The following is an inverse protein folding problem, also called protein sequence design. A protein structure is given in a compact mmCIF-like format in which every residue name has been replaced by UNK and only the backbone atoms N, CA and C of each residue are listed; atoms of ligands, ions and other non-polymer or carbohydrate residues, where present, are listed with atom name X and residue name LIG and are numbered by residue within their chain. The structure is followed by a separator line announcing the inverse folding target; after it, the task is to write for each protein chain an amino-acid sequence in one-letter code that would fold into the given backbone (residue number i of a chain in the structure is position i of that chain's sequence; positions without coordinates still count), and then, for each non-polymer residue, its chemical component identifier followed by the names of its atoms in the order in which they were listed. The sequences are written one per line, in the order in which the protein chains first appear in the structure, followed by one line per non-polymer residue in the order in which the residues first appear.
data_IF_664342798442
#
_entry.id   IF_664342798442
#
_cell.length_a   1.000
_cell.length_b   1.000
_cell.length_c   1.000
_cell.angle_alpha   90.00
_cell.angle_beta   90.00
_cell.angle_gamma   90.00
#
_symmetry.space_group_name_H-M   'P 1'
#
loop_
_entity.id
_entity.type
_entity.pdbx_description
1 polymer ?
#
# COMPACT_ATOMS: atom_id res chain seq x y z
N UNK A 1 -1.62 -12.46 -7.18
CA UNK A 1 -1.49 -11.02 -7.44
C UNK A 1 -1.82 -11.10 -8.41
N UNK A 2 -2.58 -9.82 -8.83
CA UNK A 2 -2.87 -9.53 -10.09
C UNK A 2 -1.80 -8.09 -10.57
N UNK A 3 -1.47 -8.12 -11.72
CA UNK A 3 -0.29 -7.23 -11.88
C UNK A 3 -0.76 -6.62 -13.29
N UNK A 4 -0.66 -5.39 -13.62
CA UNK A 4 -0.30 -4.70 -14.44
C UNK A 4 1.11 -4.48 -15.53
N UNK A 5 1.54 -4.95 -16.87
CA UNK A 5 2.48 -5.32 -17.17
C UNK A 5 3.13 -4.23 -18.12
N UNK A 6 4.47 -4.32 -18.70
CA UNK A 6 4.39 -3.29 -19.37
C UNK A 6 3.70 -3.45 -20.80
N UNK A 7 3.18 -2.55 -21.33
CA UNK A 7 2.16 -2.65 -22.62
C UNK A 7 0.89 -3.13 -22.46
N UNK A 8 0.04 -3.50 -21.00
CA UNK A 8 -1.17 -3.62 -20.62
C UNK A 8 -1.87 -2.44 -20.59
N UNK A 9 -3.01 -2.63 -21.32
CA UNK A 9 -3.87 -1.82 -21.18
C UNK A 9 -4.79 -1.11 -20.34
N UNK A 10 -4.95 -0.40 -19.63
CA UNK A 10 -5.82 0.10 -18.38
C UNK A 10 -6.53 1.15 -18.75
N UNK A 11 -7.87 1.34 -17.34
CA UNK A 11 -8.82 2.00 -17.89
C UNK A 11 -8.02 3.30 -16.79
N UNK A 12 -8.22 4.34 -18.15
CA UNK A 12 -7.60 5.58 -17.81
C UNK A 12 -9.07 6.56 -17.06
N UNK A 13 -10.31 6.02 -17.14
CA UNK A 13 -11.22 7.22 -16.37
C UNK A 13 -11.34 6.84 -15.30
N UNK A 14 -10.83 5.21 -14.73
CA UNK A 14 -10.87 5.31 -13.34
C UNK A 14 -10.07 5.96 -12.43
N UNK A 15 -10.48 6.31 -11.07
CA UNK A 15 -9.88 7.74 -10.27
C UNK A 15 -8.78 7.22 -10.17
N UNK A 16 -8.61 6.00 -9.72
CA UNK A 16 -7.21 5.15 -9.46
C UNK A 16 -6.85 4.08 -10.27
N UNK A 17 -5.81 3.53 -10.71
CA UNK A 17 -5.15 2.96 -11.84
C UNK A 17 -4.69 1.77 -10.22
N UNK A 18 -5.04 0.62 -10.31
CA UNK A 18 -3.94 -0.15 -9.60
C UNK A 18 -3.03 -1.35 -10.59
N UNK A 19 -2.04 -0.94 -9.51
CA UNK A 19 -0.53 -1.78 -10.38
C UNK A 19 -0.01 -3.22 -10.20
N UNK A 20 -0.71 -3.31 -8.60
CA UNK A 20 -1.03 -4.50 -8.15
C UNK A 20 -2.22 -5.20 -7.21
N UNK A 21 -2.61 -5.99 -7.16
CA UNK A 21 -4.15 -6.43 -6.78
C UNK A 21 -3.48 -7.43 -5.54
N UNK A 22 -3.73 -7.63 -4.34
CA UNK A 22 -3.92 -8.77 -4.07
C UNK A 22 -4.91 -9.84 -4.45
N UNK A 23 -4.90 -11.03 -4.71
CA UNK A 23 -6.09 -12.02 -5.14
C UNK A 23 -6.44 -12.78 -3.41
N UNK A 24 -7.91 -12.94 -3.72
CA UNK A 24 -7.99 -14.13 -2.34
C UNK A 24 -9.28 -13.47 -2.32
N UNK A 25 -9.72 -14.40 -1.26
CA UNK A 25 -11.24 -14.22 -0.84
C UNK A 25 -11.22 -14.65 0.44
N UNK A 26 -12.32 -14.51 1.31
CA UNK A 26 -12.82 -15.47 2.38
C UNK A 26 -13.00 -16.56 2.61
N UNK A 27 -14.20 -17.41 1.73
CA UNK A 27 -14.03 -18.29 1.12
C UNK A 27 -12.90 -19.37 0.07
N UNK A 28 -11.90 -18.52 -0.10
CA UNK A 28 -10.77 -19.36 -0.53
C UNK A 28 -10.17 -19.85 0.38
N UNK A 29 -10.01 -21.42 0.74
CA UNK A 29 -8.84 -22.50 1.69
C UNK A 29 -7.45 -22.29 1.55
N UNK A 30 -6.98 -21.09 0.26
CA UNK A 30 -5.52 -21.27 0.03
C UNK A 30 -5.07 -19.73 0.34
N UNK A 31 -6.33 -18.95 0.98
CA UNK A 31 -6.25 -17.40 0.89
C UNK A 31 -6.09 -17.14 2.33
N UNK A 32 -4.84 -16.35 2.66
CA UNK A 32 -5.11 -16.13 4.34
C UNK A 32 -4.78 -14.46 4.29
N UNK A 33 -5.26 -13.97 5.05
CA UNK A 33 -5.03 -12.34 5.55
C UNK A 33 -3.75 -12.27 5.84
N UNK A 34 -3.19 -11.23 4.76
CA UNK A 34 -1.35 -10.80 4.86
C UNK A 34 -1.62 -8.74 5.06
N UNK A 35 -0.39 -8.67 5.71
CA UNK A 35 -0.03 -7.39 5.67
C UNK A 35 0.63 -6.54 4.42
N UNK A 36 0.22 -5.58 4.00
CA UNK A 36 0.63 -4.86 2.86
C UNK A 36 0.73 -3.15 2.92
N UNK A 37 2.19 -2.82 2.04
CA UNK A 37 1.96 -1.44 2.39
C UNK A 37 1.64 -1.02 1.00
N UNK A 38 0.80 -0.42 0.86
CA UNK A 38 0.38 0.70 -0.62
C UNK A 38 0.83 1.57 -0.84
N UNK A 39 1.93 1.53 -2.09
CA UNK A 39 2.43 2.38 -2.51
C UNK A 39 2.03 3.18 -3.59
N UNK A 40 1.41 4.58 -2.94
CA UNK A 40 0.80 5.23 -3.92
C UNK A 40 1.49 6.23 -4.73
N UNK A 41 1.04 6.52 -6.09
CA UNK A 41 2.26 7.32 -7.05
C UNK A 41 1.12 8.11 -7.97
N UNK A 42 1.56 9.21 -8.32
CA UNK A 42 1.14 9.57 -9.72
C UNK A 42 2.15 9.25 -11.21
N UNK A 43 1.37 8.88 -12.11
CA UNK A 43 2.22 8.26 -12.75
C UNK A 43 1.45 8.55 -14.09
N UNK A 44 2.67 8.61 -15.36
CA UNK A 44 1.93 9.21 -16.86
C UNK A 44 1.82 7.58 -17.49
N UNK A 45 0.40 8.08 -18.34
CA UNK A 45 0.06 7.46 -18.93
C UNK A 45 -0.72 7.88 -19.98
N UNK A 46 -0.27 6.92 -21.33
CA UNK A 46 -0.59 7.14 -22.70
C UNK A 46 -1.87 7.45 -23.05
N UNK A 47 -2.73 8.53 -23.52
CA UNK A 47 -4.28 9.06 -23.55
C UNK A 47 -4.48 7.95 -24.73
N UNK A 48 -3.99 7.70 -25.82
CA UNK A 48 -4.60 6.76 -27.04
C UNK A 48 -4.17 4.94 -27.00
N UNK A 49 -3.00 4.54 -26.36
CA UNK A 49 -2.96 2.93 -26.34
C UNK A 49 -3.68 2.67 -24.42
N UNK A 50 -3.37 3.83 -23.73
CA UNK A 50 -3.79 3.35 -22.06
C UNK A 50 -3.10 2.73 -21.62
N UNK A 51 -1.77 2.71 -21.53
CA UNK A 51 -0.39 2.04 -21.36
C UNK A 51 0.18 3.15 -20.38
N UNK A 52 1.14 2.43 -19.37
CA UNK A 52 1.52 2.93 -18.26
C UNK A 52 3.35 3.79 -19.40
N UNK A 53 3.43 5.24 -19.24
CA UNK A 53 4.83 5.68 -19.78
C UNK A 53 5.76 5.46 -19.53
N UNK A 54 6.83 4.67 -20.21
CA UNK A 54 8.24 4.68 -19.12
C UNK A 54 9.15 5.83 -19.76
N UNK A 55 9.20 6.32 -18.81
CA UNK A 55 10.33 7.58 -19.33
C UNK A 55 11.78 7.74 -19.26
N UNK A 56 12.33 7.97 -19.69
CA UNK A 56 13.83 7.77 -19.34
C UNK A 56 14.16 9.36 -18.94
N UNK A 57 14.69 8.24 -17.60
CA UNK A 57 15.35 9.58 -16.34
C UNK A 57 16.30 9.57 -15.81
N UNK A 58 16.99 9.09 -16.43
CA UNK A 58 19.17 8.45 -15.84
C UNK A 58 19.31 9.50 -17.15
N UNK A 59 20.36 9.64 -17.12
CA UNK A 59 21.21 10.19 -19.06
C UNK A 59 22.04 8.97 -19.07
N UNK A 60 22.12 8.23 -20.34
CA UNK A 60 23.16 7.11 -20.51
C UNK A 60 24.70 7.10 -20.46
N UNK A 61 24.65 8.75 -21.02
CA UNK A 61 26.26 9.52 -20.74
C UNK A 61 26.16 11.15 -21.21
N UNK A 62 27.12 11.74 -21.27
CA UNK A 62 27.58 13.19 -20.98
C UNK A 62 26.49 13.71 -22.24
N UNK A 63 26.62 13.29 -23.34
CA UNK A 63 25.90 13.61 -24.44
C UNK A 63 24.30 13.76 -24.58
N UNK A 64 23.62 12.25 -24.00
CA UNK A 64 22.16 12.38 -23.49
C UNK A 64 21.48 13.55 -23.59
N UNK A 65 20.87 13.90 -24.29
CA UNK A 65 20.18 15.18 -24.22
C UNK A 65 18.43 14.68 -24.23
N UNK A 66 18.17 13.40 -23.60
CA UNK A 66 16.84 13.32 -23.90
C UNK A 66 16.12 12.87 -22.44
N UNK A 67 17.32 12.03 -21.63
CA UNK A 67 16.94 11.84 -19.77
C UNK A 67 15.92 13.11 -19.41
N UNK A 68 15.17 13.15 -18.31
CA UNK A 68 14.42 14.21 -17.96
C UNK A 68 15.37 14.84 -17.15
N UNK A 69 16.07 14.07 -16.31
CA UNK A 69 17.23 14.77 -14.67
C UNK A 69 18.33 15.67 -15.19
N UNK A 70 18.56 15.73 -16.81
CA UNK A 70 19.36 16.89 -17.62
C UNK A 70 18.39 18.11 -18.15
N UNK A 71 17.09 18.10 -18.76
CA UNK A 71 16.23 19.02 -19.47
C UNK A 71 15.05 19.52 -18.89
N UNK A 72 14.53 18.21 -17.80
CA UNK A 72 13.06 18.35 -17.41
C UNK A 72 12.24 18.46 -18.71
N UNK A 73 12.00 17.54 -19.62
CA UNK A 73 11.48 17.76 -21.03
C UNK A 73 10.72 16.56 -20.57
N UNK A 74 9.72 16.30 -20.24
CA UNK A 74 8.62 14.84 -19.92
C UNK A 74 8.18 14.21 -21.72
N UNK A 75 8.15 14.83 -22.89
CA UNK A 75 7.72 14.09 -24.72
C UNK A 75 9.18 13.88 -24.70
N UNK A 76 10.19 14.48 -24.93
CA UNK A 76 11.33 13.67 -25.09
C UNK A 76 11.81 12.28 -23.92
N UNK A 77 11.70 12.58 -22.50
CA UNK A 77 11.92 11.31 -21.83
C UNK A 77 11.33 10.54 -22.37
N UNK A 78 9.39 10.19 -22.57
CA UNK A 78 8.69 9.47 -22.53
C UNK A 78 8.85 8.75 -24.53
N UNK A 79 9.19 9.41 -25.22
CA UNK A 79 9.59 9.60 -26.62
C UNK A 79 10.53 8.45 -26.28
N UNK A 80 12.18 8.87 -26.23
CA UNK A 80 12.85 8.04 -25.92
C UNK A 80 12.95 6.37 -24.96
N UNK A 81 11.97 6.96 -24.07
CA UNK A 81 12.03 5.88 -23.16
C UNK A 81 10.87 4.62 -23.75
N UNK A 82 9.97 5.20 -24.11
CA UNK A 82 9.56 3.95 -24.72
C UNK A 82 9.59 3.64 -25.78
N UNK A 83 10.38 4.26 -26.94
CA UNK A 83 11.31 3.58 -28.13
C UNK A 83 12.31 2.63 -27.76
N UNK A 84 12.75 3.06 -26.62
CA UNK A 84 13.72 1.82 -25.78
C UNK A 84 12.96 0.50 -25.24
N UNK A 85 11.32 0.79 -24.76
CA UNK A 85 10.99 -0.16 -24.27
C UNK A 85 9.85 -0.80 -25.53
N UNK A 86 10.37 -0.31 -26.90
CA UNK A 86 9.63 -0.74 -28.07
C UNK A 86 8.05 -0.84 -28.06
N UNK A 87 7.86 0.30 -27.42
CA UNK A 87 5.81 0.43 -27.30
C UNK A 87 5.81 1.85 -27.42
N UNK A 88 4.59 1.68 -28.35
CA UNK A 88 3.83 3.10 -29.02
C UNK A 88 3.89 3.66 -27.97
N UNK A 89 3.90 5.23 -28.45
CA UNK A 89 3.56 6.30 -27.70
C UNK A 89 2.86 7.42 -28.43
N UNK A 90 2.21 8.15 -28.63
CA UNK A 90 1.07 8.76 -28.82
C UNK A 90 1.40 10.41 -29.09
N UNK A 91 2.47 10.74 -28.32
CA UNK A 91 2.87 12.12 -28.18
C UNK A 91 1.96 12.80 -26.61
N UNK A 92 0.99 12.10 -26.62
CA UNK A 92 -0.26 13.07 -25.36
C UNK A 92 -0.05 11.82 -24.19
N UNK A 93 -0.11 12.71 -22.58
CA UNK A 93 0.11 11.73 -21.69
C UNK A 93 -1.21 12.33 -20.84
N UNK A 94 -1.44 11.51 -19.60
CA UNK A 94 -2.65 11.94 -18.61
C UNK A 94 -1.80 11.50 -17.47
N UNK A 95 -1.86 11.95 -16.34
CA UNK A 95 -1.43 11.92 -15.17
C UNK A 95 -2.69 11.29 -14.50
N UNK A 96 -2.09 10.12 -13.72
CA UNK A 96 -3.36 9.51 -13.08
C UNK A 96 -2.49 8.45 -11.49
N UNK A 97 -3.53 8.83 -10.64
CA UNK A 97 -2.67 7.84 -9.30
C UNK A 97 -3.05 6.37 -9.44
N UNK A 98 -2.12 5.87 -8.91
CA UNK A 98 -1.19 4.55 -9.11
C UNK A 98 -1.31 3.99 -7.67
N UNK A 99 -1.69 2.57 -7.47
CA UNK A 99 -1.59 2.09 -6.20
C UNK A 99 -0.62 0.57 -6.60
N UNK A 100 -0.06 0.55 -5.68
CA UNK A 100 1.08 -0.84 -5.83
C UNK A 100 0.77 -1.33 -4.45
N UNK A 101 0.55 -3.04 -4.45
CA UNK A 101 0.48 -3.48 -3.38
C UNK A 101 1.80 -4.21 -2.98
N UNK A 102 2.62 -3.73 -1.83
CA UNK A 102 3.20 -4.93 -1.13
C UNK A 102 3.64 -5.30 -0.38
N UNK A 103 3.39 -6.44 -0.34
CA UNK A 103 3.50 -7.68 0.96
C UNK A 103 4.97 -7.60 2.01
N UNK A 104 4.90 -7.10 3.09
CA UNK A 104 4.98 -7.12 3.88
C UNK A 104 5.62 -8.02 5.12
N UNK A 105 7.29 -8.72 5.01
CA UNK A 105 7.23 -9.60 5.36
C UNK A 105 8.53 -9.95 6.77
N UNK A 106 8.96 -8.59 6.64
CA UNK A 106 10.40 -8.16 7.22
C UNK A 106 9.95 -7.02 8.40
N UNK A 107 10.88 -6.92 9.17
CA UNK A 107 10.75 -5.91 10.28
C UNK A 107 9.28 -6.69 11.89
N UNK A 108 9.86 -7.92 11.45
CA UNK A 108 8.81 -8.76 12.58
C UNK A 108 9.57 -8.15 14.00
N UNK A 109 8.15 -8.42 14.90
CA UNK A 109 8.29 -7.57 15.73
C UNK A 109 8.55 -8.82 16.91
N UNK A 110 9.34 -8.49 18.29
CA UNK A 110 9.21 -9.24 19.37
C UNK A 110 8.03 -10.11 19.84
N UNK A 111 7.69 -11.27 20.05
CA UNK A 111 6.66 -11.84 20.44
C UNK A 111 5.13 -11.38 21.27
N UNK A 112 6.45 -10.23 22.15
CA UNK A 112 5.61 -10.09 22.75
C UNK A 112 4.64 -8.40 22.74
N UNK A 113 4.55 -8.30 21.62
CA UNK A 113 4.19 -6.92 20.23
C UNK A 113 3.86 -7.47 19.58
N UNK A 114 3.28 -9.10 19.46
CA UNK A 114 2.05 -9.94 18.86
C UNK A 114 0.46 -9.20 18.27
N UNK A 115 -0.03 -8.85 17.31
CA UNK A 115 -1.27 -8.34 17.24
C UNK A 115 -2.27 -9.65 18.31
N UNK A 116 -3.07 -8.32 19.35
CA UNK A 116 -4.05 -9.11 20.23
C UNK A 116 -5.57 -9.80 20.03
N UNK A 117 -6.29 -10.48 20.63
CA UNK A 117 -7.62 -10.62 20.23
C UNK A 117 -7.89 -9.13 19.86
N UNK A 118 -8.08 -7.80 21.01
CA UNK A 118 -8.42 -6.75 20.91
C UNK A 118 -8.26 -5.95 20.03
N UNK A 119 -7.55 -5.85 19.01
CA UNK A 119 -7.10 -5.41 17.58
C UNK A 119 -7.62 -5.74 16.73
N UNK A 120 -8.16 -6.90 16.44
CA UNK A 120 -9.10 -7.47 15.64
C UNK A 120 -10.22 -7.19 15.81
N UNK A 121 -10.82 -7.66 17.05
CA UNK A 121 -12.09 -7.88 17.72
C UNK A 121 -12.38 -6.65 18.54
N UNK A 122 -12.48 -5.17 18.14
CA UNK A 122 -13.28 -4.38 18.91
C UNK A 122 -14.28 -4.84 19.92
N UNK A 123 -15.24 -5.42 19.67
CA UNK A 123 -16.36 -6.03 21.09
C UNK A 123 -15.33 -6.67 22.05
N UNK A 124 -14.10 -6.95 22.04
CA UNK A 124 -13.65 -7.17 23.25
C UNK A 124 -13.28 -6.52 24.34
N UNK A 125 -13.00 -5.43 23.90
CA UNK A 125 -12.72 -4.19 24.61
C UNK A 125 -13.38 -3.64 25.69
N UNK A 126 -14.91 -3.64 25.76
CA UNK A 126 -15.63 -3.35 26.65
C UNK A 126 -16.20 -4.12 27.87
N UNK A 127 -15.42 -5.30 27.82
CA UNK A 127 -15.75 -6.60 29.21
C UNK A 127 -16.81 -6.74 28.81
N UNK A 128 -17.49 -8.18 29.28
CA UNK A 128 -18.43 -9.00 29.16
C UNK A 128 -18.87 -9.66 27.93
N UNK A 129 -17.82 -10.31 27.04
CA UNK A 129 -18.59 -11.35 25.90
C UNK A 129 -18.70 -12.94 25.96
N UNK A 130 -17.29 -13.18 27.21
CA UNK A 130 -17.21 -14.83 26.85
C UNK A 130 -17.84 -15.42 28.61
N UNK A 131 -17.64 -14.24 29.66
CA UNK A 131 -17.69 -14.77 30.97
C UNK A 131 -19.32 -14.37 31.40
N UNK A 132 -20.01 -14.28 30.75
CA UNK A 132 -21.40 -14.20 30.88
C UNK A 132 -22.00 -15.06 30.47
N UNK A 133 -21.40 -15.88 29.96
CA UNK A 133 -22.29 -17.46 29.68
C UNK A 133 -21.41 -18.44 30.32
N UNK A 134 -19.73 -18.72 30.08
CA UNK A 134 -18.82 -19.61 30.36
C UNK A 134 -18.25 -19.38 31.89
N UNK A 135 -18.07 -19.94 32.70
CA UNK A 135 -17.31 -20.14 34.31
C UNK A 135 -16.18 -20.26 33.92
N UNK A 136 -15.50 -19.23 34.72
CA UNK A 136 -13.96 -19.14 34.53
C UNK A 136 -13.73 -20.40 35.15
N UNK A 137 -12.78 -21.23 34.15
CA UNK A 137 -12.04 -22.32 34.79
C UNK A 137 -10.74 -21.48 35.15
N UNK A 138 -10.36 -20.90 36.44
CA UNK A 138 -9.76 -20.62 37.11
C UNK A 138 -8.11 -20.32 37.22
N UNK A 139 -7.69 -20.60 35.86
CA UNK A 139 -6.33 -20.73 35.05
C UNK A 139 -6.04 -19.78 33.95
N UNK A 140 -7.03 -18.72 33.80
CA UNK A 140 -6.52 -18.12 32.24
C UNK A 140 -7.24 -16.54 32.74
N UNK A 141 -6.63 -15.45 32.67
CA UNK A 141 -7.38 -14.20 33.12
C UNK A 141 -7.48 -13.38 31.55
N UNK A 142 -8.24 -13.63 30.78
CA UNK A 142 -8.68 -13.32 29.16
C UNK A 142 -8.76 -11.74 29.73
N UNK A 143 -8.65 -11.18 30.80
CA UNK A 143 -8.63 -9.24 30.34
C UNK A 143 -6.93 -8.88 30.32
N UNK A 144 -6.35 -9.63 30.95
CA UNK A 144 -4.70 -9.68 30.88
C UNK A 144 -4.08 -10.18 29.90
N UNK A 145 -4.93 -11.20 28.76
CA UNK A 145 -4.57 -11.48 27.63
C UNK A 145 -5.26 -10.95 26.28
N UNK A 146 -6.45 -9.97 26.52
CA UNK A 146 -6.69 -8.81 25.86
C UNK A 146 -6.09 -7.48 26.03
N UNK A 147 -6.23 -7.55 26.59
CA UNK A 147 -4.92 -5.95 27.12
C UNK A 147 -3.80 -6.45 27.18
N UNK A 148 -2.58 -6.91 26.68
CA UNK A 148 -1.30 -7.01 26.90
C UNK A 148 -0.87 -6.41 25.30
N UNK A 149 -1.04 -5.09 25.41
CA UNK A 149 -0.89 -3.80 24.54
C UNK A 149 0.34 -3.64 24.19
N UNK A 150 1.21 -4.00 23.10
CA UNK A 150 2.02 -3.57 22.68
C UNK A 150 2.84 -2.33 23.32
N UNK A 151 4.13 -2.64 24.35
CA UNK A 151 4.33 -0.95 24.52
C UNK A 151 5.37 -0.58 23.52
N UNK A 152 4.56 0.38 23.12
CA UNK A 152 5.58 1.11 21.93
C UNK A 152 6.07 2.37 22.43
N UNK A 153 6.34 2.42 23.58
CA UNK A 153 6.90 3.67 24.23
C UNK A 153 8.27 3.56 23.80
N UNK A 154 8.70 2.74 23.76
CA UNK A 154 10.60 2.56 23.18
C UNK A 154 10.90 3.04 22.33
N UNK A 155 9.79 3.02 21.45
CA UNK A 155 10.10 3.43 19.73
C UNK A 155 9.79 5.04 19.72
N UNK A 156 9.52 5.54 21.02
CA UNK A 156 9.17 6.78 20.90
C UNK A 156 11.01 7.80 20.98
N UNK A 157 11.14 8.95 19.96
CA UNK A 157 12.28 9.30 19.71
C UNK A 157 13.21 8.60 19.33
N UNK A 158 12.92 7.16 18.38
CA UNK A 158 13.80 6.59 17.38
C UNK A 158 13.61 7.28 15.61
N UNK A 159 12.67 7.59 15.55
CA UNK A 159 12.54 8.33 14.42
C UNK A 159 11.68 9.72 14.75
N UNK A 160 12.00 10.44 13.73
CA UNK A 160 11.31 11.87 13.60
C UNK A 160 10.05 11.84 13.10
N UNK A 161 9.34 10.80 12.32
CA UNK A 161 8.15 10.59 11.40
C UNK A 161 7.51 10.06 12.22
N UNK A 162 7.76 9.34 13.67
CA UNK A 162 6.74 8.81 14.41
C UNK A 162 6.01 9.58 15.54
N UNK A 163 5.14 10.58 15.02
CA UNK A 163 4.32 11.41 15.94
C UNK A 163 2.97 10.51 16.16
N UNK A 164 2.98 10.20 17.23
CA UNK A 164 1.72 9.27 17.43
C UNK A 164 0.73 10.06 17.96
N UNK A 165 0.56 11.77 17.33
CA UNK A 165 -0.61 12.22 17.40
C UNK A 165 -1.85 11.78 17.02
N UNK A 166 -2.25 10.48 16.52
CA UNK A 166 -3.26 9.81 16.91
C UNK A 166 -2.76 8.53 16.92
N UNK A 167 -4.38 8.23 17.49
CA UNK A 167 -4.85 6.60 18.21
C UNK A 167 -4.26 6.32 17.23
N UNK A 168 -3.61 4.53 16.97
CA UNK A 168 -2.92 3.72 15.79
C UNK A 168 -4.69 2.93 15.57
N UNK A 169 -5.37 3.80 14.72
CA UNK A 169 -5.83 2.88 14.11
C UNK A 169 -5.06 1.88 13.28
N UNK A 170 -5.19 0.75 13.47
CA UNK A 170 -5.21 -0.52 12.64
C UNK A 170 -6.34 -0.41 11.60
N UNK A 171 -6.27 0.53 10.29
CA UNK A 171 -6.84 0.75 9.49
C UNK A 171 -6.83 -0.62 8.80
N UNK A 172 -8.18 -1.40 9.43
CA UNK A 172 -8.84 -2.32 8.71
C UNK A 172 -9.38 -1.64 7.56
N UNK A 173 -9.49 -1.61 6.31
CA UNK A 173 -9.98 -0.68 5.45
C UNK A 173 -11.57 -0.85 5.75
N UNK A 174 -11.67 0.40 5.95
CA UNK A 174 -13.15 0.76 5.75
C UNK A 174 -13.48 2.13 5.57
N UNK A 175 -13.96 2.56 4.73
CA UNK A 175 -14.26 3.96 3.74
C UNK A 175 -14.50 5.27 4.46
N UNK A 176 -13.40 6.33 3.73
CA UNK A 176 -13.99 7.42 4.24
C UNK A 176 -13.06 8.35 3.00
N UNK A 177 -13.59 8.71 2.03
CA UNK A 177 -12.99 9.80 1.04
C UNK A 177 -12.93 11.39 1.52
N UNK A 178 -12.01 12.24 1.44
CA UNK A 178 -11.92 13.15 1.69
C UNK A 178 -11.54 13.91 0.30
N UNK A 179 -12.35 14.87 0.12
CA UNK A 179 -12.11 15.74 -0.82
C UNK A 179 -11.57 16.69 -0.20
N UNK A 180 -10.02 17.49 -0.90
CA UNK A 180 -9.70 19.23 -1.26
C UNK A 180 -10.10 20.12 -0.34
N UNK A 181 -9.02 20.82 0.33
CA UNK A 181 -9.14 22.21 -0.17
C UNK A 181 -7.38 22.16 -0.65
#
# INVERSE_FOLDING_TARGET
MERVILGDAVDTNADIIQLTTPIGMRNDPNARITPFKIMKGVQAFDTLHRTLLIPHLYPRDADDTTAYWKNYDWSKSFTDGMNAAKLPYSGNWLWKETWTYWRVEHEVMPATMALTCIQCHPSLQKEKTCDRCHQDSRAVDFKQLAHQTPDLRFLEGKRDDFRLTQPAKVIILAASTISIS
#
